data_IF_775903648624
#
_entry.id   IF_775903648624
#
_cell.length_a   1.000
_cell.length_b   1.000
_cell.length_c   1.000
_cell.angle_alpha   90.00
_cell.angle_beta   90.00
_cell.angle_gamma   90.00
#
_symmetry.space_group_name_H-M   'P 1'
#
loop_
_entity.id
_entity.type
_entity.pdbx_description
1 polymer ?
#
# COMPACT_ATOMS: atom_id res chain seq x y z
N UNK A 1 19.32 -1.04 -4.53
CA UNK A 1 18.02 -0.75 -3.88
C UNK A 1 17.30 -2.00 -3.69
N UNK A 2 16.90 -2.67 -2.58
CA UNK A 2 16.37 -3.83 -2.36
C UNK A 2 14.99 -3.57 -2.65
N UNK A 3 14.27 -4.35 -3.59
CA UNK A 3 12.86 -4.61 -3.95
C UNK A 3 12.23 -5.80 -2.68
N UNK A 4 10.99 -5.59 -2.54
CA UNK A 4 10.49 -6.41 -1.34
C UNK A 4 9.15 -6.90 -1.82
N UNK A 5 8.90 -8.46 -1.92
CA UNK A 5 7.86 -8.86 -2.40
C UNK A 5 7.01 -9.19 -1.23
N UNK A 6 5.55 -8.78 -1.81
CA UNK A 6 4.35 -8.82 -0.91
C UNK A 6 3.46 -10.06 -1.36
N UNK A 7 3.05 -10.70 -0.68
CA UNK A 7 1.68 -11.73 -1.21
C UNK A 7 0.36 -11.48 -0.21
N UNK A 8 -0.68 -11.57 -0.82
CA UNK A 8 -2.05 -11.51 -0.18
C UNK A 8 -2.21 -12.75 0.48
N UNK A 9 -2.64 -12.52 1.86
CA UNK A 9 -3.14 -13.97 2.70
C UNK A 9 -3.57 -15.10 2.21
N UNK A 10 -3.76 -16.36 2.16
CA UNK A 10 -3.79 -17.48 0.91
C UNK A 10 -3.63 -17.67 -0.25
N UNK A 11 -3.72 -16.27 -1.12
CA UNK A 11 -3.37 -16.39 -2.34
C UNK A 11 -2.51 -15.96 -2.92
N UNK A 12 -1.69 -16.10 -3.85
CA UNK A 12 -0.48 -16.02 -4.26
C UNK A 12 -0.49 -14.88 -5.43
N UNK A 13 -0.52 -13.52 -5.01
CA UNK A 13 -1.09 -12.43 -5.72
C UNK A 13 0.50 -11.49 -5.58
N UNK A 14 1.41 -12.33 -6.30
CA UNK A 14 2.44 -11.44 -6.72
C UNK A 14 2.51 -9.52 -6.74
N UNK A 15 2.91 -9.16 -5.77
CA UNK A 15 2.99 -7.91 -5.77
C UNK A 15 5.28 -7.47 -5.08
N UNK A 16 5.32 -6.89 -5.89
CA UNK A 16 6.74 -6.19 -6.20
C UNK A 16 6.38 -4.50 -5.00
N UNK A 17 7.27 -4.54 -4.05
CA UNK A 17 7.02 -3.16 -3.57
C UNK A 17 8.73 -2.46 -3.15
N UNK A 18 8.61 -1.38 -4.33
CA UNK A 18 9.83 -0.57 -4.43
C UNK A 18 10.24 0.90 -3.23
N UNK A 19 10.76 0.98 -2.29
CA UNK A 19 11.04 2.48 -1.44
C UNK A 19 11.40 2.84 -2.21
N UNK A 20 11.36 4.52 -2.00
CA UNK A 20 11.79 5.37 -3.09
C UNK A 20 12.68 6.03 -2.34
N UNK A 21 13.56 7.28 -2.22
CA UNK A 21 14.30 8.01 -1.99
C UNK A 21 13.50 8.60 -0.26
N UNK A 22 12.55 8.71 -0.74
CA UNK A 22 11.71 9.88 0.50
C UNK A 22 10.96 8.64 1.50
N UNK A 23 11.04 8.77 2.99
CA UNK A 23 10.19 7.87 4.04
C UNK A 23 8.86 7.83 3.23
N UNK A 24 7.95 6.85 3.39
CA UNK A 24 6.69 7.12 2.74
C UNK A 24 5.99 7.06 2.02
N UNK A 25 7.24 7.17 0.56
CA UNK A 25 7.31 6.72 -0.91
C UNK A 25 7.16 5.36 -1.45
N UNK A 26 6.46 4.52 -2.20
CA UNK A 26 6.63 3.64 -2.48
C UNK A 26 6.33 3.86 -4.15
N UNK A 27 7.16 2.54 -4.71
CA UNK A 27 6.02 2.34 -6.12
C UNK A 27 5.73 0.73 -6.02
N UNK A 28 4.24 0.40 -6.33
CA UNK A 28 3.68 -1.04 -6.27
C UNK A 28 3.05 -1.40 -7.11
N UNK A 29 4.14 -2.39 -7.73
CA UNK A 29 3.91 -2.99 -9.34
C UNK A 29 3.15 -4.27 -9.08
N UNK A 30 2.10 -5.09 -9.77
CA UNK A 30 1.18 -6.28 -9.65
C UNK A 30 1.16 -6.65 -11.16
N UNK A 31 0.14 -7.09 -11.50
CA UNK A 31 -0.49 -7.79 -12.78
C UNK A 31 -0.38 -6.62 -14.22
N UNK A 32 0.72 -5.98 -14.36
CA UNK A 32 0.78 -5.04 -15.37
C UNK A 32 0.54 -3.48 -15.04
N UNK A 33 0.30 -3.29 -13.57
CA UNK A 33 -0.05 -2.24 -12.96
C UNK A 33 1.15 -1.69 -12.55
N UNK A 34 1.38 -0.51 -12.24
CA UNK A 34 2.48 0.57 -11.28
C UNK A 34 1.77 1.48 -10.42
N UNK A 35 1.37 1.41 -9.19
CA UNK A 35 0.98 2.35 -8.48
C UNK A 35 1.94 3.11 -7.51
N UNK A 36 2.04 4.40 -7.57
CA UNK A 36 2.56 5.31 -7.13
C UNK A 36 2.11 5.53 -6.03
N UNK A 37 2.74 5.09 -4.73
CA UNK A 37 1.84 5.26 -3.52
C UNK A 37 3.12 6.14 -2.51
N UNK A 38 2.09 7.07 -1.70
CA UNK A 38 2.45 7.84 -0.68
C UNK A 38 2.08 7.05 0.33
N UNK A 39 2.54 7.05 1.70
CA UNK A 39 1.62 6.57 2.93
C UNK A 39 2.44 8.06 4.04
N UNK A 40 1.36 7.92 5.12
CA UNK A 40 1.63 9.22 6.07
C UNK A 40 1.11 9.01 7.14
N UNK A 41 1.54 9.30 8.18
CA UNK A 41 0.35 8.86 9.55
C UNK A 41 -0.85 10.15 9.82
N UNK A 42 -1.93 9.36 9.87
CA UNK A 42 -3.24 10.51 9.61
C UNK A 42 -3.11 11.52 10.93
N UNK A 43 -2.31 10.75 12.29
CA UNK A 43 -2.55 11.88 12.97
C UNK A 43 -4.44 12.00 13.75
N UNK A 44 -5.07 10.98 13.34
CA UNK A 44 -6.27 11.30 13.76
C UNK A 44 -7.47 11.54 12.86
N UNK A 45 -6.57 12.47 11.18
CA UNK A 45 -7.77 12.57 10.61
C UNK A 45 -8.31 11.57 9.89
N UNK A 46 -9.58 11.59 9.57
CA UNK A 46 -10.18 10.51 8.86
C UNK A 46 -10.30 9.00 9.64
N UNK A 47 -10.45 8.88 10.92
CA UNK A 47 -10.77 7.56 11.68
C UNK A 47 -9.74 6.41 11.50
N UNK A 48 -8.92 6.85 10.86
CA UNK A 48 -7.58 5.85 10.55
C UNK A 48 -6.13 6.20 11.17
N UNK A 49 -5.07 5.10 10.88
CA UNK A 49 -4.03 5.22 11.25
C UNK A 49 -3.18 5.69 10.38
N UNK A 50 -3.13 5.66 9.24
CA UNK A 50 -2.56 6.23 7.75
C UNK A 50 -3.14 6.63 6.54
N UNK A 51 -2.51 7.73 6.32
CA UNK A 51 -3.00 8.35 4.95
C UNK A 51 -2.68 7.51 3.81
N UNK A 52 -3.09 7.04 3.16
CA UNK A 52 -2.63 6.26 1.59
C UNK A 52 -3.29 7.18 0.07
N UNK A 53 -2.12 7.26 -0.40
CA UNK A 53 -2.90 8.31 -1.58
C UNK A 53 -2.09 7.59 -3.03
N UNK A 54 -2.54 7.50 -3.62
CA UNK A 54 -1.58 6.55 -5.19
C UNK A 54 -1.76 7.55 -6.31
N UNK A 55 -0.87 7.99 -6.46
CA UNK A 55 -0.47 9.39 -6.50
C UNK A 55 -0.79 9.88 -8.62
N UNK A 56 -0.71 8.68 -9.31
CA UNK A 56 -0.94 8.43 -10.40
C UNK A 56 -2.30 8.39 -10.58
N UNK A 57 -2.55 8.01 -9.33
CA UNK A 57 -4.03 7.72 -10.06
C UNK A 57 -5.42 8.67 -9.11
N UNK A 58 -4.60 9.83 -8.34
CA UNK A 58 -5.18 11.00 -7.94
C UNK A 58 -6.44 10.48 -6.84
N UNK A 59 -6.03 9.29 -6.71
CA UNK A 59 -6.91 8.63 -5.44
C UNK A 59 -6.06 8.70 -4.15
N UNK A 60 -7.27 9.33 -3.16
CA UNK A 60 -6.18 8.80 -1.68
C UNK A 60 -7.57 9.04 -0.45
N UNK A 61 -7.40 8.13 0.43
CA UNK A 61 -7.71 7.34 1.59
C UNK A 61 -7.11 7.21 2.94
N UNK A 62 -8.05 7.34 3.85
CA UNK A 62 -7.63 7.47 5.20
C UNK A 62 -8.11 5.66 5.63
N UNK A 63 -6.88 5.09 6.27
CA UNK A 63 -6.80 3.79 6.25
C UNK A 63 -6.54 3.14 8.07
N UNK A 64 -7.66 2.68 8.91
CA UNK A 64 -7.28 1.80 9.88
C UNK A 64 -5.79 0.89 9.53
N UNK A 65 -4.61 0.99 10.61
CA UNK A 65 -3.52 -0.06 10.30
C UNK A 65 -4.22 -1.70 11.10
N UNK A 66 -4.92 -2.15 10.12
CA UNK A 66 -5.07 -3.43 10.12
C UNK A 66 -5.93 -4.52 8.95
N UNK A 67 -4.98 -5.36 7.75
CA UNK A 67 -5.58 -5.93 6.94
C UNK A 67 -6.74 -5.45 6.06
N UNK A 68 -6.37 -5.61 4.80
CA UNK A 68 -7.14 -4.59 3.86
C UNK A 68 -7.53 -5.64 2.74
N UNK A 69 -8.87 -5.68 2.40
CA UNK A 69 -9.64 -6.42 1.20
C UNK A 69 -9.33 -5.46 0.00
N UNK A 70 -9.24 -5.84 -1.12
CA UNK A 70 -9.51 -5.23 -2.45
C UNK A 70 -10.82 -4.27 -2.15
N UNK A 71 -12.31 -4.89 -1.30
CA UNK A 71 -13.06 -3.91 -1.23
C UNK A 71 -13.04 -2.52 -0.34
N UNK A 72 -12.16 -2.41 0.41
CA UNK A 72 -11.51 -1.92 1.64
C UNK A 72 -10.92 -0.96 0.53
N UNK A 73 -10.37 -1.09 0.34
CA UNK A 73 -9.32 -0.05 -1.15
C UNK A 73 -10.09 0.69 -1.99
N UNK A 74 -10.75 0.01 -2.59
CA UNK A 74 -11.98 0.58 -3.64
C UNK A 74 -12.39 1.72 -2.75
N UNK A 75 -13.08 1.26 -1.52
CA UNK A 75 -14.36 2.38 -0.85
C UNK A 75 -13.47 3.21 -0.24
N UNK A 76 -12.50 3.33 0.48
CA UNK A 76 -11.95 4.34 1.31
C UNK A 76 -10.30 4.78 0.87
N UNK A 77 -9.82 4.08 -0.23
CA UNK A 77 -9.00 4.81 -1.21
C UNK A 77 -9.44 5.60 -2.09
N UNK A 78 -10.51 4.72 -3.27
CA UNK A 78 -11.26 4.92 -4.73
C UNK A 78 -10.32 4.17 -5.78
N UNK A 79 -9.68 3.05 -5.50
CA UNK A 79 -8.96 2.64 -6.51
C UNK A 79 -9.92 2.05 -7.02
N UNK A 80 -10.74 2.10 -8.04
CA UNK A 80 -11.88 1.25 -8.77
C UNK A 80 -11.77 0.00 -8.92
N UNK A 81 -10.23 -0.09 -10.15
CA UNK A 81 -10.36 -1.57 -10.55
C UNK A 81 -10.13 -2.84 -9.63
N UNK A 82 -10.60 -3.62 -9.30
CA UNK A 82 -10.50 -4.61 -8.54
C UNK A 82 -9.10 -5.26 -8.52
N UNK A 83 -8.43 -5.37 -9.06
CA UNK A 83 -7.05 -5.96 -9.69
C UNK A 83 -5.78 -5.06 -8.79
N UNK A 84 -5.74 -4.06 -9.39
CA UNK A 84 -5.61 -2.69 -9.14
C UNK A 84 -5.53 -3.14 -7.45
N UNK A 85 -6.65 -2.65 -6.88
CA UNK A 85 -6.98 -2.57 -5.50
C UNK A 85 -6.53 -3.65 -4.40
N UNK A 86 -7.00 -5.11 -5.18
CA UNK A 86 -6.38 -6.33 -4.66
C UNK A 86 -4.78 -5.98 -4.34
N UNK A 87 -3.91 -5.48 -5.57
CA UNK A 87 -2.21 -5.31 -5.21
C UNK A 87 -2.33 -4.32 -4.84
N UNK A 88 -2.52 -3.32 -4.18
CA UNK A 88 -2.70 -2.16 -3.13
C UNK A 88 -2.71 -2.90 -2.12
N UNK A 89 -3.93 -4.00 -1.98
CA UNK A 89 -4.24 -4.43 -0.37
C UNK A 89 -3.32 -5.25 0.11
N UNK A 90 -2.66 -6.27 -1.25
CA UNK A 90 -1.42 -7.04 -0.74
C UNK A 90 -0.06 -6.18 -0.26
N UNK A 91 -0.14 -4.96 -0.95
CA UNK A 91 1.70 -4.37 -0.47
C UNK A 91 1.13 -3.94 0.70
N UNK A 92 0.41 -3.43 0.95
CA UNK A 92 -0.50 -2.17 2.38
C UNK A 92 0.48 -2.95 3.73
N UNK A 93 -0.24 -3.91 4.11
CA UNK A 93 0.36 -5.14 5.32
C UNK A 93 1.96 -4.55 5.29
N UNK A 94 2.81 -4.77 4.07
CA UNK A 94 4.14 -4.76 4.14
C UNK A 94 4.53 -3.76 4.22
N UNK A 95 4.24 -2.61 3.78
CA UNK A 95 4.03 -0.78 3.85
C UNK A 95 4.38 -0.53 5.50
N UNK A 96 2.72 -1.22 5.73
CA UNK A 96 2.43 -0.53 7.32
C UNK A 96 3.91 -1.20 8.29
N UNK A 97 3.71 -2.43 8.25
CA UNK A 97 4.83 -3.10 8.61
C UNK A 97 6.42 -2.07 8.53
N UNK A 98 6.66 -2.14 7.54
CA UNK A 98 7.84 -0.91 7.15
C UNK A 98 8.14 0.26 7.46
N UNK A 99 6.52 0.98 7.56
CA UNK A 99 6.50 2.37 8.40
C UNK A 99 6.66 2.23 10.38
N UNK A 100 5.89 1.12 10.99
CA UNK A 100 6.06 0.84 11.72
C UNK A 100 7.44 0.56 12.56
N UNK A 101 8.45 0.58 11.73
CA UNK A 101 9.76 0.09 11.61
C UNK A 101 10.19 -1.26 12.40
N UNK A 102 8.37 -2.33 11.79
CA UNK A 102 8.62 -3.57 12.26
C UNK A 102 9.41 -4.49 10.91
N UNK A 103 9.67 -4.04 10.01
CA UNK A 103 10.15 -4.38 8.91
C UNK A 103 11.45 -3.63 8.14
N UNK A 104 12.78 -4.34 8.81
CA UNK A 104 13.50 -3.03 8.02
C UNK A 104 13.91 -3.87 6.55
N UNK A 105 13.89 -2.73 5.36
CA UNK A 105 14.37 -3.27 4.31
C UNK A 105 15.93 -3.58 4.70
N UNK A 106 16.11 -4.96 4.03
CA UNK A 106 17.55 -5.57 4.39
C UNK A 106 18.15 -4.98 3.09
N UNK A 107 19.66 -4.62 3.58
CA UNK A 107 20.21 -3.53 3.06
C UNK A 107 21.05 -4.21 1.94
#
# INVERSE_FOLDING_TARGET
>A
MLETQATLRKENWPVKIRPLKAKGNYVVSGKGTEMWVAVRPSFGMGGGNYIVAVVNFNCCGCLDARQWSAADIVQYIGVKNKVDAATLAAALDVIFAMEEGKLVAVQ
#
